data_IF_665412957353
#
_entry.id   IF_665412957353
#
_cell.length_a   1.000
_cell.length_b   1.000
_cell.length_c   1.000
_cell.angle_alpha   90.00
_cell.angle_beta   90.00
_cell.angle_gamma   90.00
#
_symmetry.space_group_name_H-M   'P 1'
#
loop_
_entity.id
_entity.type
_entity.pdbx_description
1 polymer ?
#
# COMPACT_ATOMS: atom_id res chain seq x y z
N UNK A 1 7.97 -15.46 1.82
CA UNK A 1 9.35 -15.58 2.51
C UNK A 1 8.79 -15.57 4.37
N UNK A 2 9.53 -16.11 5.03
CA UNK A 2 9.59 -16.18 6.03
C UNK A 2 11.03 -15.28 6.98
N UNK A 3 10.58 -14.37 7.80
CA UNK A 3 11.38 -13.29 8.76
C UNK A 3 12.13 -14.89 9.64
N UNK A 4 12.80 -14.95 9.72
CA UNK A 4 13.74 -16.48 11.03
C UNK A 4 14.58 -15.22 11.21
N UNK A 5 15.55 -14.67 11.38
CA UNK A 5 15.56 -13.60 12.17
C UNK A 5 16.13 -12.50 11.91
N UNK A 6 16.10 -11.52 12.95
CA UNK A 6 16.03 -9.99 13.13
C UNK A 6 17.33 -9.42 13.96
N UNK A 7 17.62 -8.45 13.78
CA UNK A 7 18.96 -8.07 14.11
C UNK A 7 18.36 -6.28 14.40
N UNK A 8 18.47 -5.46 15.74
CA UNK A 8 18.21 -4.49 15.92
C UNK A 8 19.43 -3.77 16.66
N UNK A 9 19.41 -2.93 16.06
CA UNK A 9 21.19 -1.64 16.85
C UNK A 9 20.43 -0.50 16.58
N UNK A 10 20.43 0.29 17.73
CA UNK A 10 20.12 1.73 17.62
C UNK A 10 19.33 2.36 17.19
N UNK A 11 18.05 1.25 17.49
CA UNK A 11 16.57 1.68 16.63
C UNK A 11 15.44 2.41 17.25
N UNK A 12 15.22 3.36 17.47
CA UNK A 12 14.06 3.78 18.51
C UNK A 12 14.35 4.04 19.80
N UNK A 13 13.51 3.35 20.93
CA UNK A 13 13.59 2.65 21.98
C UNK A 13 13.62 1.19 22.16
N UNK A 14 13.93 0.65 21.21
CA UNK A 14 14.17 -0.77 21.14
C UNK A 14 15.84 -1.19 21.55
N UNK A 15 16.22 -2.07 22.54
CA UNK A 15 17.47 -2.76 22.85
C UNK A 15 18.03 -3.39 21.85
N UNK A 16 19.48 -3.23 21.68
CA UNK A 16 20.16 -4.10 20.68
C UNK A 16 19.81 -5.45 20.79
N UNK A 17 19.66 -6.40 20.01
CA UNK A 17 19.02 -7.50 20.13
C UNK A 17 19.33 -8.45 18.78
N UNK A 18 19.04 -9.41 18.51
CA UNK A 18 18.99 -10.62 18.19
C UNK A 18 18.17 -11.71 18.57
N UNK A 19 17.27 -11.40 17.51
CA UNK A 19 15.75 -12.38 17.79
C UNK A 19 15.80 -13.32 16.63
N UNK A 20 15.21 -14.80 16.76
CA UNK A 20 14.96 -15.71 15.88
C UNK A 20 13.29 -15.34 16.24
N UNK A 21 13.05 -15.44 15.19
CA UNK A 21 11.08 -15.25 14.62
C UNK A 21 11.23 -16.55 14.27
N UNK A 22 10.03 -17.34 15.14
CA UNK A 22 8.92 -18.38 15.09
C UNK A 22 8.60 -18.51 13.41
N UNK A 23 8.26 -19.79 12.49
CA UNK A 23 7.82 -19.70 10.93
C UNK A 23 6.28 -19.12 11.00
N UNK A 24 5.92 -19.30 12.43
CA UNK A 24 4.41 -18.89 12.44
C UNK A 24 4.26 -17.40 12.70
N UNK A 25 5.25 -16.74 13.46
CA UNK A 25 5.03 -15.61 13.81
C UNK A 25 5.47 -15.55 15.44
N UNK A 26 4.50 -14.25 15.87
CA UNK A 26 4.74 -14.24 17.45
C UNK A 26 3.86 -12.82 17.71
N UNK A 27 3.16 -13.10 19.32
CA UNK A 27 2.38 -12.21 19.70
C UNK A 27 3.26 -11.19 20.44
N UNK A 28 3.81 -10.24 20.29
CA UNK A 28 4.65 -9.23 21.17
C UNK A 28 3.33 -8.73 22.04
N UNK A 29 3.75 -8.75 23.24
CA UNK A 29 2.42 -8.79 24.68
C UNK A 29 3.20 -7.43 25.53
N UNK A 30 2.80 -6.11 25.83
CA UNK A 30 2.81 -5.59 26.57
C UNK A 30 2.46 -4.17 26.61
N UNK A 31 2.64 -3.21 28.22
CA UNK A 31 2.22 -1.90 28.02
C UNK A 31 2.54 -1.03 27.48
N UNK A 32 1.64 0.05 26.88
CA UNK A 32 1.69 0.90 25.83
C UNK A 32 3.30 1.32 25.83
N UNK A 33 3.45 2.25 24.97
CA UNK A 33 4.79 2.76 24.90
C UNK A 33 5.94 2.05 25.30
N UNK A 34 5.61 1.08 25.37
CA UNK A 34 7.32 -0.04 25.47
C UNK A 34 7.79 -0.29 23.88
N UNK A 35 7.11 -0.13 23.01
CA UNK A 35 8.11 -0.42 21.85
C UNK A 35 7.54 -1.39 21.03
N UNK A 36 6.39 -1.59 21.43
CA UNK A 36 5.85 -2.30 20.69
C UNK A 36 5.53 -2.29 18.91
N UNK A 37 4.81 -1.19 18.49
CA UNK A 37 5.03 -0.40 17.36
C UNK A 37 6.10 -0.15 16.59
N UNK A 38 7.34 0.28 17.09
CA UNK A 38 8.51 0.48 16.76
C UNK A 38 9.35 -1.17 16.48
N UNK A 39 8.66 -2.20 17.35
CA UNK A 39 9.53 -3.25 16.58
C UNK A 39 8.84 -3.84 15.05
N UNK A 40 7.33 -3.41 14.96
CA UNK A 40 6.88 -3.95 13.95
C UNK A 40 7.48 -2.91 12.85
N UNK A 41 7.40 -1.31 13.19
CA UNK A 41 8.22 -0.44 12.40
C UNK A 41 9.86 -0.65 11.89
N UNK A 42 10.52 -1.63 12.79
CA UNK A 42 11.90 -1.65 11.84
C UNK A 42 11.36 -3.23 11.61
N UNK A 43 10.70 -4.00 11.15
CA UNK A 43 10.26 -5.16 9.99
C UNK A 43 10.07 -4.35 9.03
N UNK A 44 8.99 -3.58 8.96
CA UNK A 44 8.10 -2.98 7.91
C UNK A 44 9.60 -1.95 7.05
N UNK A 45 10.53 -1.21 8.18
CA UNK A 45 11.66 -0.75 7.64
C UNK A 45 12.22 -1.65 6.17
N UNK A 46 12.98 -2.44 6.41
CA UNK A 46 13.38 -3.51 5.53
C UNK A 46 12.21 -4.00 4.39
N UNK A 47 11.36 -3.65 4.21
CA UNK A 47 11.02 -3.25 3.22
C UNK A 47 10.48 -2.40 2.21
N UNK A 48 10.17 -1.12 2.63
CA UNK A 48 10.51 -0.04 1.98
C UNK A 48 11.38 0.71 2.36
N UNK A 49 12.31 0.85 3.52
CA UNK A 49 13.64 1.61 3.76
C UNK A 49 13.35 3.19 3.74
N UNK A 50 12.35 3.04 4.59
CA UNK A 50 11.61 4.03 5.02
C UNK A 50 10.48 4.30 6.09
N UNK A 51 10.51 5.14 6.99
CA UNK A 51 9.77 5.29 8.09
C UNK A 51 8.29 5.05 7.43
N UNK A 52 7.36 4.25 8.34
CA UNK A 52 5.94 3.92 7.39
C UNK A 52 4.85 4.70 8.18
N UNK A 53 5.40 5.48 9.40
CA UNK A 53 4.61 7.03 9.86
C UNK A 53 5.52 8.25 9.05
N UNK A 54 6.23 8.57 8.09
CA UNK A 54 6.87 9.39 7.42
C UNK A 54 7.63 10.53 8.20
N UNK A 55 8.04 9.86 9.26
CA UNK A 55 9.14 10.45 10.04
C UNK A 55 10.38 10.38 9.19
N UNK A 56 11.81 11.62 9.41
CA UNK A 56 12.77 11.58 9.14
C UNK A 56 13.44 10.57 9.46
N UNK A 57 14.36 9.56 8.39
CA UNK A 57 15.23 7.96 9.01
C UNK A 57 15.96 8.71 10.46
N UNK A 58 16.96 9.69 10.24
CA UNK A 58 17.35 10.32 11.36
C UNK A 58 17.01 10.44 12.51
N UNK A 59 15.62 10.64 12.62
CA UNK A 59 14.94 10.57 13.68
C UNK A 59 14.66 9.18 14.88
N UNK A 60 14.62 7.86 13.51
CA UNK A 60 14.87 6.49 13.93
C UNK A 60 15.59 6.27 15.12
N UNK A 61 17.21 7.14 14.71
CA UNK A 61 18.26 6.51 15.90
C UNK A 61 17.70 6.82 16.86
N UNK A 62 17.77 6.09 18.09
CA UNK A 62 18.08 5.77 19.59
C UNK A 62 18.86 7.07 20.02
N UNK A 63 18.06 7.81 20.83
CA UNK A 63 18.90 8.85 21.97
C UNK A 63 19.89 8.61 21.96
N UNK A 64 21.25 9.65 22.24
CA UNK A 64 22.64 9.13 22.42
C UNK A 64 23.14 8.13 21.28
N UNK A 65 22.81 7.39 20.45
CA UNK A 65 23.25 6.97 19.25
C UNK A 65 23.97 7.71 18.08
N UNK A 66 24.40 7.03 17.17
CA UNK A 66 25.36 7.80 16.37
C UNK A 66 24.91 7.21 14.86
N UNK A 67 24.46 5.83 15.07
CA UNK A 67 23.31 5.46 13.56
C UNK A 67 22.08 4.08 14.23
N UNK A 68 21.46 3.85 13.31
CA UNK A 68 21.00 2.37 13.66
C UNK A 68 21.09 1.35 12.63
N UNK A 69 21.17 0.27 12.73
CA UNK A 69 20.97 -0.73 11.66
C UNK A 69 19.94 -1.73 12.11
N UNK A 70 19.44 -2.38 11.08
CA UNK A 70 18.34 -3.28 11.01
C UNK A 70 18.91 -4.05 10.00
N UNK A 71 18.50 -5.43 10.39
CA UNK A 71 19.36 -6.80 9.68
C UNK A 71 18.02 -8.05 9.91
N UNK A 72 17.65 -7.91 8.57
CA UNK A 72 16.44 -9.64 8.28
C UNK A 72 16.75 -10.36 7.89
N UNK A 73 17.24 -11.68 8.40
CA UNK A 73 17.77 -12.52 8.05
C UNK A 73 15.75 -13.57 6.95
N UNK A 74 16.06 -14.19 6.15
CA UNK A 74 14.84 -14.49 5.15
C UNK A 74 15.25 -15.71 4.52
N UNK A 75 14.02 -16.45 5.03
CA UNK A 75 14.08 -18.06 4.35
C UNK A 75 12.89 -17.98 2.97
N UNK A 76 13.50 -18.41 1.84
CA UNK A 76 12.86 -18.65 0.72
C UNK A 76 12.32 -20.01 0.93
N UNK A 77 11.34 -20.46 1.39
CA UNK A 77 10.22 -21.38 1.21
C UNK A 77 9.94 -21.63 -0.24
N UNK A 78 10.26 -22.57 -0.88
CA UNK A 78 9.46 -23.14 -2.17
C UNK A 78 8.47 -23.85 -2.18
N UNK A 79 6.92 -23.68 -2.14
CA UNK A 79 5.96 -25.04 -2.71
C UNK A 79 6.39 -25.95 -3.64
N UNK A 80 7.19 -25.50 -4.55
CA UNK A 80 7.12 -26.65 -5.74
C UNK A 80 8.97 -27.54 -5.64
N UNK A 81 9.74 -26.85 -4.75
CA UNK A 81 11.34 -27.41 -5.13
C UNK A 81 12.05 -28.33 -3.60
N UNK A 82 12.34 -28.92 -4.19
CA UNK A 82 13.16 -29.77 -3.05
C UNK A 82 14.66 -29.32 -2.88
N UNK A 83 15.02 -28.50 -3.72
CA UNK A 83 16.43 -27.59 -3.49
C UNK A 83 16.42 -26.70 -2.34
N UNK A 84 17.42 -26.92 -1.71
CA UNK A 84 17.84 -26.53 -0.29
C UNK A 84 17.35 -24.82 -0.04
N UNK A 85 16.59 -24.35 0.38
CA UNK A 85 16.12 -23.13 0.59
C UNK A 85 17.10 -22.24 0.85
N UNK A 86 17.18 -20.94 -0.23
CA UNK A 86 18.12 -20.09 -0.26
C UNK A 86 18.35 -19.23 0.99
N UNK A 87 18.97 -19.12 1.99
CA UNK A 87 18.47 -18.27 2.60
C UNK A 87 19.11 -16.37 2.21
N UNK A 88 18.62 -15.41 2.55
CA UNK A 88 18.50 -13.94 2.16
C UNK A 88 18.65 -13.48 3.32
N UNK A 89 19.55 -11.87 3.05
CA UNK A 89 19.70 -11.49 4.12
C UNK A 89 19.36 -9.72 3.56
N UNK A 90 18.57 -8.89 4.07
CA UNK A 90 18.40 -7.09 4.07
C UNK A 90 18.99 -6.63 5.35
N UNK A 91 19.77 -5.69 4.74
CA UNK A 91 20.06 -4.76 5.97
C UNK A 91 20.08 -3.22 5.73
N UNK A 92 19.80 -2.73 6.40
CA UNK A 92 19.48 -1.44 6.13
C UNK A 92 20.26 -0.78 7.39
N UNK A 93 21.09 0.38 7.13
CA UNK A 93 21.94 1.07 8.16
C UNK A 93 21.94 2.55 8.12
N UNK A 94 21.12 3.42 8.83
CA UNK A 94 21.33 5.43 8.91
C UNK A 94 22.10 5.63 9.62
N UNK A 95 22.78 6.62 9.81
CA UNK A 95 23.58 7.59 10.41
C UNK A 95 23.71 9.21 10.26
N UNK A 96 23.49 9.43 11.23
CA UNK A 96 23.21 11.04 11.67
C UNK A 96 24.30 12.06 10.73
N UNK A 97 25.62 11.40 10.58
CA UNK A 97 26.24 12.22 9.63
C UNK A 97 27.16 11.38 8.61
N UNK A 98 27.61 11.88 7.67
CA UNK A 98 27.94 11.59 6.43
C UNK A 98 27.15 10.60 5.62
N UNK A 99 27.39 9.90 4.77
CA UNK A 99 26.34 9.13 3.95
C UNK A 99 25.07 8.09 4.64
N UNK A 100 24.37 9.11 4.79
CA UNK A 100 23.10 9.04 5.37
C UNK A 100 22.75 7.45 5.27
N UNK A 101 22.38 6.96 4.63
CA UNK A 101 21.81 5.54 4.64
C UNK A 101 22.45 4.76 3.56
N UNK A 102 22.37 3.50 4.60
CA UNK A 102 23.22 2.47 3.05
C UNK A 102 22.14 0.98 3.35
N UNK A 103 21.94 0.39 2.25
CA UNK A 103 21.08 -0.57 1.96
C UNK A 103 22.41 -1.84 1.71
N UNK A 104 21.83 -2.82 2.04
CA UNK A 104 22.38 -4.20 1.28
C UNK A 104 21.56 -5.31 1.64
N UNK A 105 21.73 -5.94 0.08
CA UNK A 105 20.89 -7.62 -0.14
C UNK A 105 21.84 -8.48 -0.26
N UNK A 106 21.82 -9.51 1.17
CA UNK A 106 22.78 -10.71 0.47
C UNK A 106 24.12 -10.08 0.79
N UNK A 107 24.75 -8.85 1.40
CA UNK A 107 25.95 -8.42 1.42
C UNK A 107 26.11 -7.48 0.69
N UNK A 108 25.39 -7.42 -0.53
CA UNK A 108 25.96 -6.66 -1.75
C UNK A 108 24.83 -5.28 -1.90
N UNK A 109 25.64 -4.05 -2.21
CA UNK A 109 24.83 -3.28 -2.45
C UNK A 109 24.25 -2.41 -3.31
N UNK A 110 22.60 -2.84 -3.46
CA UNK A 110 22.10 -2.62 -4.60
C UNK A 110 22.21 -1.33 -5.79
N UNK A 111 22.28 -1.64 -7.25
CA UNK A 111 22.66 -0.08 -7.62
C UNK A 111 21.75 0.59 -7.83
N UNK A 112 20.49 0.94 -7.27
CA UNK A 112 19.58 1.48 -6.87
C UNK A 112 19.02 1.24 -5.37
N UNK A 113 18.88 2.28 -4.29
CA UNK A 113 17.37 1.57 -3.10
C UNK A 113 16.77 1.12 -3.78
N UNK A 114 16.02 1.22 -4.76
CA UNK A 114 14.66 1.00 -5.65
C UNK A 114 14.82 -1.07 -5.84
N UNK A 115 15.75 -0.97 -6.30
CA UNK A 115 15.76 -2.44 -6.50
C UNK A 115 16.18 -3.47 -5.02
N UNK A 116 15.73 -3.15 -3.80
CA UNK A 116 15.96 -4.01 -3.08
C UNK A 116 14.25 -3.54 -2.39
N UNK A 117 13.86 -2.58 -2.51
CA UNK A 117 12.54 -2.83 -2.34
C UNK A 117 11.43 -4.20 -2.57
N UNK A 118 10.90 -4.18 -0.95
CA UNK A 118 10.02 -5.73 -1.61
C UNK A 118 10.45 -6.62 -1.03
N UNK A 119 11.73 -7.03 -0.69
CA UNK A 119 12.77 -7.71 -0.16
C UNK A 119 11.97 -8.90 0.97
N UNK A 120 11.24 -8.30 2.08
CA UNK A 120 10.32 -9.06 2.92
C UNK A 120 8.98 -9.50 2.90
N UNK A 121 8.46 -8.94 1.99
CA UNK A 121 7.08 -8.89 1.48
C UNK A 121 5.92 -9.18 2.95
N UNK A 122 6.49 -7.78 3.99
CA UNK A 122 5.30 -7.49 4.92
C UNK A 122 4.69 -6.26 4.30
N UNK A 123 3.03 -6.62 5.29
CA UNK A 123 2.04 -5.39 4.98
C UNK A 123 1.93 -5.11 6.52
N UNK A 124 1.61 -3.66 6.45
CA UNK A 124 2.14 -2.81 8.11
C UNK A 124 0.25 -2.61 8.46
N UNK A 125 -0.35 -2.60 9.58
CA UNK A 125 -1.66 -2.79 9.81
C UNK A 125 -1.54 -2.18 10.97
N UNK A 126 -1.87 -0.67 10.96
CA UNK A 126 -1.64 -0.04 12.14
C UNK A 126 -3.45 0.52 12.81
N UNK A 127 -3.19 1.47 13.50
CA UNK A 127 -4.68 1.97 14.13
C UNK A 127 -4.44 3.74 13.31
N UNK A 128 -3.58 3.98 12.87
CA UNK A 128 -3.31 5.74 11.66
C UNK A 128 -3.82 4.95 10.16
N UNK A 129 -4.56 4.00 9.69
CA UNK A 129 -4.75 3.83 8.76
C UNK A 129 -6.19 4.06 8.40
N UNK A 130 -7.10 4.74 9.41
CA UNK A 130 -7.90 5.24 9.18
C UNK A 130 -7.17 6.70 8.70
N UNK A 131 -6.27 7.21 8.65
CA UNK A 131 -6.08 8.57 7.98
C UNK A 131 -6.38 8.09 6.36
N UNK A 132 -5.89 6.12 5.37
CA UNK A 132 -5.86 6.23 4.51
C UNK A 132 -7.69 6.97 4.04
N UNK A 133 -8.51 6.91 4.36
CA UNK A 133 -10.14 7.57 4.23
C UNK A 133 -10.26 8.76 4.91
N UNK A 134 -9.77 9.10 6.27
CA UNK A 134 -10.28 10.81 5.99
C UNK A 134 -9.33 11.95 5.98
N UNK A 135 -8.26 11.49 5.82
CA UNK A 135 -7.01 12.22 4.94
C UNK A 135 -7.61 12.41 3.69
N UNK A 136 -6.79 13.61 3.33
CA UNK A 136 -6.81 14.23 1.85
C UNK A 136 -5.91 13.27 0.44
N UNK A 137 -6.35 13.50 -0.28
CA UNK A 137 -5.67 12.70 -1.42
C UNK A 137 -4.52 12.10 -1.81
N UNK A 138 -3.66 13.49 -1.09
CA UNK A 138 -1.70 13.23 -0.73
C UNK A 138 -1.67 11.75 0.26
N UNK A 139 -2.37 11.31 0.75
CA UNK A 139 -2.21 9.88 1.67
C UNK A 139 -2.54 8.84 0.70
N UNK A 140 -3.28 8.83 0.33
CA UNK A 140 -4.18 7.80 -0.63
C UNK A 140 -2.97 7.61 -1.71
N UNK A 141 -2.78 8.41 -2.78
CA UNK A 141 -1.55 8.63 -3.61
C UNK A 141 -0.19 8.15 -2.99
N UNK A 142 -0.26 8.47 -1.57
CA UNK A 142 1.13 7.97 -0.99
C UNK A 142 0.90 6.55 -0.82
N UNK A 143 -0.33 6.03 -0.43
CA UNK A 143 -0.11 4.31 -0.16
C UNK A 143 0.01 3.91 -1.80
N UNK A 144 -1.29 4.08 -2.34
CA UNK A 144 -0.92 3.94 -4.10
C UNK A 144 0.72 3.95 -4.28
N UNK A 145 1.54 5.02 -4.49
CA UNK A 145 2.55 4.67 -4.52
C UNK A 145 3.77 4.02 -3.58
N UNK A 146 3.51 3.59 -3.05
CA UNK A 146 4.22 2.52 -1.72
C UNK A 146 3.94 1.14 -2.26
N UNK A 147 2.57 0.76 -1.94
CA UNK A 147 2.11 -0.51 -2.87
C UNK A 147 2.43 -1.28 -3.92
N UNK A 148 2.68 0.02 -5.38
CA UNK A 148 2.96 -0.08 -6.50
C UNK A 148 4.42 0.40 -6.43
N UNK A 149 4.79 0.68 -6.17
CA UNK A 149 6.34 0.62 -6.05
C UNK A 149 7.49 -0.73 -5.51
N UNK A 150 6.29 -1.06 -4.59
CA UNK A 150 7.29 -2.48 -4.23
C UNK A 150 6.34 -3.49 -4.89
N UNK A 151 5.50 -3.58 -5.56
CA UNK A 151 5.09 -4.84 -6.21
C UNK A 151 5.06 -4.59 -7.65
N UNK A 152 4.64 -3.45 -7.96
CA UNK A 152 4.38 -3.79 -9.99
C UNK A 152 5.89 -3.52 -10.49
N UNK A 153 6.82 -4.19 -11.54
CA UNK A 153 7.78 -3.91 -11.97
C UNK A 153 7.63 -3.00 -12.78
N UNK A 154 8.74 -1.72 -12.18
CA UNK A 154 8.82 -0.66 -13.66
C UNK A 154 7.53 0.44 -12.84
N UNK A 155 7.30 0.46 -12.37
CA UNK A 155 6.03 1.52 -11.19
C UNK A 155 6.90 2.45 -11.12
N UNK A 156 7.97 2.46 -9.85
CA UNK A 156 8.87 3.21 -9.52
C UNK A 156 9.52 4.21 -9.95
N UNK A 157 10.22 3.27 -11.26
CA UNK A 157 10.86 4.38 -12.46
C UNK A 157 10.16 4.95 -13.06
N UNK A 158 9.32 4.51 -13.96
CA UNK A 158 7.84 5.52 -14.03
C UNK A 158 7.67 6.59 -13.53
N UNK A 159 7.03 6.50 -12.07
CA UNK A 159 6.78 7.53 -10.97
C UNK A 159 7.83 8.25 -10.64
N UNK A 160 9.50 7.90 -10.74
CA UNK A 160 10.53 8.83 -10.68
C UNK A 160 10.91 9.95 -11.66
N UNK A 161 10.98 9.20 -12.85
CA UNK A 161 10.23 10.29 -13.69
C UNK A 161 9.61 11.13 -14.43
N UNK A 162 8.04 10.64 -13.96
CA UNK A 162 7.17 11.54 -14.22
C UNK A 162 7.28 12.32 -12.77
N UNK A 163 8.03 12.61 -11.76
CA UNK A 163 8.37 13.66 -10.32
C UNK A 163 9.17 14.63 -11.17
N UNK A 164 10.37 13.69 -11.73
CA UNK A 164 11.66 14.52 -11.92
C UNK A 164 11.11 15.77 -13.18
N UNK A 165 9.95 15.26 -14.33
CA UNK A 165 9.72 15.80 -15.26
C UNK A 165 8.75 17.12 -15.00
N UNK A 166 7.95 16.33 -14.05
CA UNK A 166 6.91 17.46 -13.37
C UNK A 166 7.64 18.76 -12.78
N UNK A 167 8.42 18.54 -11.90
CA UNK A 167 9.54 19.50 -11.26
C UNK A 167 10.22 20.68 -11.67
N UNK A 168 10.63 19.78 -13.28
CA UNK A 168 11.47 20.44 -14.37
C UNK A 168 10.28 21.44 -15.00
N UNK A 169 9.36 21.02 -15.30
CA UNK A 169 8.17 21.78 -16.04
C UNK A 169 7.49 22.63 -14.86
N UNK A 170 7.14 22.26 -13.68
CA UNK A 170 6.88 23.31 -12.87
C UNK A 170 8.22 24.93 -12.54
N UNK A 171 9.17 24.39 -12.34
CA UNK A 171 10.17 25.57 -12.71
C UNK A 171 10.20 26.15 -13.80
N UNK A 172 9.87 25.67 -15.41
CA UNK A 172 10.06 26.38 -16.27
C UNK A 172 8.35 27.30 -16.19
N UNK A 173 7.49 26.92 -15.33
CA UNK A 173 6.21 27.77 -15.56
C UNK A 173 5.92 28.73 -14.27
N UNK A 174 6.86 28.74 -13.47
CA UNK A 174 7.09 29.61 -12.17
C UNK A 174 8.17 30.78 -12.67
N UNK A 175 9.07 30.14 -13.32
CA UNK A 175 9.89 31.37 -14.10
C UNK A 175 9.57 32.45 -15.32
N UNK A 176 7.78 32.00 -15.97
CA UNK A 176 7.47 32.64 -17.20
C UNK A 176 8.07 31.91 -17.98
N UNK A 177 8.64 30.95 -18.40
CA UNK A 177 9.56 30.80 -19.52
C UNK A 177 8.90 30.76 -20.83
N UNK A 178 9.66 31.17 -21.75
CA UNK A 178 9.00 30.68 -23.49
C UNK A 178 8.08 29.48 -23.49
N UNK A 179 7.08 30.01 -24.37
CA UNK A 179 5.83 29.05 -24.43
C UNK A 179 6.66 27.20 -24.81
N UNK A 180 7.74 27.71 -25.90
CA UNK A 180 7.92 26.14 -26.37
C UNK A 180 9.28 25.47 -25.27
N UNK A 181 9.78 26.61 -24.43
CA UNK A 181 10.84 25.63 -23.34
C UNK A 181 9.33 24.77 -22.50
N UNK A 182 8.61 25.02 -22.12
CA UNK A 182 7.40 24.79 -21.42
C UNK A 182 7.29 23.39 -22.38
N UNK A 183 6.67 23.22 -23.51
CA UNK A 183 6.46 22.55 -24.33
C UNK A 183 7.32 21.16 -24.61
N UNK A 184 8.49 21.88 -24.67
CA UNK A 184 9.34 20.97 -24.62
C UNK A 184 9.47 19.68 -23.49
N UNK A 185 8.81 19.60 -22.27
CA UNK A 185 8.30 18.54 -21.50
C UNK A 185 7.49 18.44 -21.22
N UNK A 186 6.34 18.42 -22.35
CA UNK A 186 4.72 17.99 -22.22
C UNK A 186 4.74 16.61 -22.31
N UNK A 187 5.88 16.22 -23.65
CA UNK A 187 6.07 15.00 -23.97
C UNK A 187 6.27 13.79 -23.10
N UNK A 188 7.74 14.40 -22.83
CA UNK A 188 8.23 13.34 -21.74
C UNK A 188 7.01 13.18 -20.36
N UNK A 189 6.67 14.58 -19.84
CA UNK A 189 5.52 14.22 -18.46
C UNK A 189 4.03 13.71 -19.30
N UNK A 190 3.50 13.01 -20.22
CA UNK A 190 2.90 12.59 -21.27
C UNK A 190 3.39 10.89 -21.00
N UNK A 191 4.15 10.85 -21.61
CA UNK A 191 4.71 9.07 -21.57
C UNK A 191 4.64 8.58 -20.07
N UNK A 192 5.44 9.60 -19.30
CA UNK A 192 5.74 8.90 -18.12
C UNK A 192 4.47 8.60 -16.87
N UNK A 193 3.57 10.06 -17.61
CA UNK A 193 2.33 10.09 -16.60
C UNK A 193 1.60 9.17 -16.76
N UNK A 194 1.26 8.69 -18.09
CA UNK A 194 0.24 8.14 -18.77
C UNK A 194 0.60 6.43 -18.26
N UNK A 195 1.92 6.22 -18.09
CA UNK A 195 2.22 5.04 -17.55
C UNK A 195 2.16 4.40 -16.24
N UNK A 196 2.14 6.14 -15.50
CA UNK A 196 1.71 5.64 -13.84
C UNK A 196 0.03 5.84 -13.94
N UNK A 197 -0.49 6.53 -14.42
CA UNK A 197 -2.06 6.70 -14.47
C UNK A 197 -2.91 5.08 -14.57
N UNK A 198 -1.92 4.21 -15.87
CA UNK A 198 -2.57 3.21 -16.13
C UNK A 198 -2.24 2.02 -14.92
N UNK A 199 -0.97 2.12 -15.11
CA UNK A 199 -0.73 1.59 -13.94
C UNK A 199 -1.79 1.50 -11.89
N UNK A 200 -2.00 2.44 -11.82
CA UNK A 200 -2.80 3.06 -10.59
C UNK A 200 -4.04 2.69 -11.31
N UNK A 201 -4.80 2.67 -12.02
CA UNK A 201 -6.25 2.58 -12.83
C UNK A 201 -6.38 0.45 -12.60
N UNK A 202 -5.27 -0.01 -13.60
CA UNK A 202 -5.85 -1.30 -13.46
C UNK A 202 -5.35 -1.88 -12.29
N UNK A 203 -4.67 -1.26 -10.92
CA UNK A 203 -4.52 -2.32 -9.53
C UNK A 203 -6.27 -1.69 -8.88
N UNK A 204 -6.48 -0.84 -8.94
CA UNK A 204 -7.75 -0.64 -8.64
C UNK A 204 -8.86 -1.23 -9.31
N UNK A 205 -9.24 -1.41 -10.63
CA UNK A 205 -10.01 -2.02 -11.49
C UNK A 205 -9.68 -3.49 -10.25
N UNK A 206 -9.09 -4.28 -10.67
CA UNK A 206 -8.50 -5.49 -10.26
C UNK A 206 -8.72 -5.96 -8.70
N UNK A 207 -8.70 -4.69 -7.88
CA UNK A 207 -8.82 -4.95 -6.65
C UNK A 207 -10.56 -4.24 -6.39
N UNK A 208 -11.06 -3.61 -6.60
CA UNK A 208 -12.28 -2.91 -6.11
C UNK A 208 -13.48 -4.07 -6.16
N UNK A 209 -13.41 -5.77 -7.06
CA UNK A 209 -14.24 -6.49 -6.07
C UNK A 209 -13.87 -6.81 -5.04
N UNK A 210 -12.55 -7.55 -4.30
CA UNK A 210 -12.00 -7.86 -3.13
C UNK A 210 -12.25 -6.58 -2.05
N UNK A 211 -12.10 -5.30 -2.77
CA UNK A 211 -12.36 -4.44 -1.40
C UNK A 211 -14.11 -4.31 -1.46
N UNK A 212 -14.75 -4.60 -2.15
CA UNK A 212 -16.35 -5.00 -1.97
C UNK A 212 -16.57 -5.95 -0.80
N UNK A 213 -15.61 -6.83 -1.51
CA UNK A 213 -16.12 -8.28 -0.82
C UNK A 213 -15.42 -8.11 0.94
N UNK A 214 -14.80 -7.58 1.37
CA UNK A 214 -13.79 -7.33 2.74
C UNK A 214 -14.75 -6.06 3.19
N UNK A 215 -15.49 -5.31 2.43
CA UNK A 215 -15.93 -4.45 3.50
C UNK A 215 -17.06 -4.89 3.80
N UNK A 216 -17.93 -5.51 2.96
CA UNK A 216 -19.27 -6.52 2.76
C UNK A 216 -19.19 -7.25 4.22
N UNK A 217 -18.17 -7.88 3.93
CA UNK A 217 -17.80 -9.21 5.53
C UNK A 217 -17.60 -8.59 6.77
N UNK A 218 -17.06 -7.77 6.68
CA UNK A 218 -16.28 -7.09 7.93
C UNK A 218 -17.51 -6.37 8.86
N UNK A 219 -18.19 -4.82 7.50
CA UNK A 219 -19.45 -4.88 8.19
C UNK A 219 -20.40 -5.25 8.19
N UNK A 220 -20.93 -6.47 7.76
CA UNK A 220 -21.86 -7.53 8.13
C UNK A 220 -22.89 -7.37 7.11
N UNK A 221 -22.82 -6.48 6.18
CA UNK A 221 -23.18 -6.22 4.84
C UNK A 221 -23.59 -5.30 4.00
N UNK A 222 -22.76 -3.95 4.54
CA UNK A 222 -22.44 -2.87 3.73
C UNK A 222 -21.24 -3.01 2.28
N UNK A 223 -22.33 -2.36 1.54
CA UNK A 223 -21.40 -2.62 0.27
C UNK A 223 -20.62 -1.61 0.30
N UNK A 224 -18.82 -1.58 -0.05
CA UNK A 224 -18.08 -0.64 -0.17
C UNK A 224 -17.69 -0.48 -1.58
N UNK A 225 -17.34 0.88 -2.32
CA UNK A 225 -17.12 0.81 -3.68
C UNK A 225 -15.36 1.97 -3.63
N UNK A 226 -14.95 1.11 -4.92
CA UNK A 226 -13.26 2.07 -4.75
C UNK A 226 -12.88 1.89 -6.27
N UNK A 227 -12.84 3.91 -6.44
CA UNK A 227 -13.03 4.17 -7.35
C UNK A 227 -11.54 4.93 -7.78
N UNK A 228 -11.04 4.96 -9.07
CA UNK A 228 -9.79 5.68 -9.06
C UNK A 228 -10.35 6.74 -10.02
N UNK A 229 -10.01 7.79 -9.71
CA UNK A 229 -10.60 9.34 -10.91
C UNK A 229 -9.03 10.04 -11.32
N UNK A 230 -8.93 9.89 -12.14
CA UNK A 230 -7.12 10.31 -12.88
C UNK A 230 -7.83 12.44 -12.54
N UNK A 231 -6.05 12.25 -12.24
CA UNK A 231 -6.27 13.81 -12.28
C UNK A 231 -6.17 14.34 -14.16
N UNK A 232 -6.86 14.37 -14.52
CA UNK A 232 -7.48 14.59 -15.47
C UNK A 232 -9.02 15.62 -15.92
N UNK A 233 -9.12 15.92 -15.98
CA UNK A 233 -10.48 17.47 -15.72
C UNK A 233 -11.49 16.15 -16.46
N UNK A 234 -13.04 16.83 -15.78
CA UNK A 234 -13.91 15.47 -16.01
C UNK A 234 -13.59 14.05 -15.93
N UNK A 235 -12.64 13.25 -15.12
CA UNK A 235 -12.34 11.98 -14.81
C UNK A 235 -12.22 11.01 -15.68
N UNK A 236 -11.75 11.47 -16.85
CA UNK A 236 -12.21 10.91 -18.04
C UNK A 236 -11.24 9.44 -18.41
N UNK A 237 -11.70 8.39 -18.18
CA UNK A 237 -11.00 7.18 -17.68
C UNK A 237 -11.18 6.18 -19.25
N UNK A 238 -9.85 5.91 -20.09
CA UNK A 238 -9.99 5.29 -21.48
C UNK A 238 -11.21 4.29 -21.66
N UNK A 239 -11.23 3.39 -20.41
CA UNK A 239 -11.32 1.76 -20.27
C UNK A 239 -12.93 1.79 -20.02
N UNK A 240 -13.54 2.99 -19.51
CA UNK A 240 -14.80 2.61 -18.53
C UNK A 240 -15.85 4.04 -19.12
N UNK A 241 -15.40 4.41 -20.02
CA UNK A 241 -16.24 5.86 -20.58
C UNK A 241 -16.71 6.90 -19.31
N UNK A 242 -16.33 7.14 -18.11
CA UNK A 242 -16.65 7.13 -17.01
C UNK A 242 -16.61 8.66 -17.12
N UNK A 243 -17.16 9.52 -17.26
CA UNK A 243 -17.14 11.05 -17.16
C UNK A 243 -17.81 11.60 -15.56
N UNK A 244 -17.18 11.64 -15.13
CA UNK A 244 -17.09 12.23 -13.23
C UNK A 244 -17.43 13.60 -13.37
N UNK A 245 -18.32 14.02 -13.87
CA UNK A 245 -18.98 15.60 -13.90
C UNK A 245 -19.82 15.56 -13.03
N UNK A 246 -19.47 16.83 -12.44
CA UNK A 246 -20.72 17.26 -11.45
C UNK A 246 -21.88 17.91 -12.11
N UNK A 247 -23.05 16.39 -12.10
CA UNK A 247 -24.31 17.70 -13.20
C UNK A 247 -24.37 17.43 -14.74
N UNK A 248 -24.17 16.09 -15.14
CA UNK A 248 -25.10 15.82 -16.48
C UNK A 248 -26.36 15.30 -15.68
N UNK A 249 -27.24 16.21 -15.83
CA UNK A 249 -28.79 15.25 -16.18
C UNK A 249 -28.62 15.16 -18.07
N UNK A 250 -28.42 13.62 -17.71
CA UNK A 250 -28.79 12.94 -19.95
C UNK A 250 -29.31 11.48 -19.73
N UNK A 251 -30.20 11.77 -19.60
CA UNK A 251 -31.34 10.69 -20.17
C UNK A 251 -30.65 9.47 -20.76
N UNK A 252 -30.26 8.16 -20.54
CA UNK A 252 -30.08 7.41 -21.82
C UNK A 252 -31.25 5.95 -21.31
N UNK A 253 -32.09 5.91 -22.01
CA UNK A 253 -32.92 4.95 -22.17
C UNK A 253 -32.64 4.15 -23.22
N UNK A 254 -32.06 2.58 -23.29
CA UNK A 254 -31.51 1.76 -23.76
C UNK A 254 -31.83 0.29 -22.93
N UNK A 255 -32.43 -0.56 -23.41
CA UNK A 255 -32.64 -2.09 -23.30
C UNK A 255 -31.54 -2.92 -23.86
N UNK A 256 -30.55 -3.45 -22.88
CA UNK A 256 -30.63 -4.96 -23.57
C UNK A 256 -30.19 -5.73 -22.54
N UNK A 257 -31.62 -6.59 -22.09
CA UNK A 257 -31.42 -7.80 -21.37
C UNK A 257 -30.32 -8.78 -22.43
N UNK A 258 -29.22 -9.08 -21.95
CA UNK A 258 -29.25 -11.23 -22.29
C UNK A 258 -28.70 -11.68 -21.10
N UNK A 259 -28.79 -12.61 -20.80
CA UNK A 259 -28.40 -13.43 -20.26
C UNK A 259 -26.98 -14.33 -20.68
N UNK A 260 -26.46 -14.70 -19.98
CA UNK A 260 -25.11 -15.50 -19.90
C UNK A 260 -25.65 -17.08 -19.63
N UNK A 261 -25.53 -18.24 -20.71
CA UNK A 261 -25.40 -19.27 -20.34
C UNK A 261 -24.48 -19.81 -20.62
N UNK A 262 -23.98 -20.76 -19.79
CA UNK A 262 -23.09 -21.41 -19.62
C UNK A 262 -21.93 -21.76 -18.92
N UNK A 263 -21.68 -22.01 -17.52
CA UNK A 263 -20.51 -22.45 -17.44
C UNK A 263 -19.53 -23.49 -17.86
N UNK A 264 -18.30 -22.91 -17.87
CA UNK A 264 -16.87 -23.87 -18.33
C UNK A 264 -16.06 -24.37 -16.86
N UNK A 265 -16.41 -25.47 -16.61
CA UNK A 265 -15.18 -26.26 -16.05
C UNK A 265 -13.50 -26.11 -16.77
N UNK A 266 -13.15 -25.18 -16.51
CA UNK A 266 -11.57 -24.91 -16.75
C UNK A 266 -10.69 -25.27 -15.22
N UNK A 267 -9.48 -25.80 -15.54
CA UNK A 267 -8.51 -26.26 -14.61
C UNK A 267 -7.94 -25.11 -14.40
N UNK A 268 -7.09 -24.19 -13.10
CA UNK A 268 -6.59 -23.26 -13.25
C UNK A 268 -5.50 -23.52 -14.06
N UNK A 269 -5.35 -22.39 -14.83
CA UNK A 269 -4.31 -22.33 -15.67
C UNK A 269 -3.26 -20.89 -14.86
N UNK A 270 -2.17 -21.36 -15.27
CA UNK A 270 -1.52 -20.41 -14.43
C UNK A 270 -1.11 -19.21 -15.14
N UNK A 271 -1.35 -18.27 -14.00
CA UNK A 271 -1.37 -17.08 -13.72
C UNK A 271 -0.63 -16.04 -14.68
N UNK A 272 -1.38 -15.41 -15.62
CA UNK A 272 -0.57 -14.69 -16.66
C UNK A 272 -0.24 -13.44 -15.60
N UNK A 273 0.93 -12.83 -15.69
CA UNK A 273 1.66 -12.21 -14.49
C UNK A 273 0.97 -10.75 -14.75
N UNK A 274 0.58 -10.35 -13.17
CA UNK A 274 -0.50 -9.07 -12.27
C UNK A 274 -0.01 -7.77 -13.28
N UNK A 275 -0.08 -7.51 -14.82
CA UNK A 275 0.14 -6.13 -15.23
C UNK A 275 1.09 -6.51 -15.68
N UNK A 276 1.94 -7.92 -16.21
CA UNK A 276 2.95 -7.61 -17.09
C UNK A 276 2.91 -7.60 -18.65
N UNK A 277 1.45 -7.56 -19.31
CA UNK A 277 1.37 -7.37 -20.49
C UNK A 277 1.26 -6.19 -21.03
N UNK A 278 2.25 -5.61 -21.84
CA UNK A 278 1.83 -4.82 -22.56
C UNK A 278 1.15 -4.98 -23.62
N UNK A 279 0.11 -4.92 -23.26
CA UNK A 279 -1.08 -4.60 -24.09
C UNK A 279 -0.61 -3.38 -25.10
N UNK A 280 -0.27 -3.70 -26.71
CA UNK A 280 0.38 -2.30 -27.02
C UNK A 280 -0.55 -1.53 -27.65
N UNK A 281 -0.90 -0.70 -27.09
CA UNK A 281 -1.26 0.51 -26.61
C UNK A 281 -2.59 0.87 -26.04
N UNK A 282 -2.37 0.16 -24.47
CA UNK A 282 -2.79 0.31 -23.08
C UNK A 282 -2.37 1.89 -23.19
N UNK A 283 -0.75 2.30 -23.00
CA UNK A 283 -0.30 3.47 -22.64
C UNK A 283 -0.84 4.51 -23.20
N UNK A 284 -0.61 4.20 -24.84
CA UNK A 284 -1.33 5.18 -25.80
C UNK A 284 -2.20 5.92 -25.61
N UNK A 285 -3.75 4.83 -25.16
CA UNK A 285 -4.73 5.81 -24.47
C UNK A 285 -4.35 6.83 -23.67
N UNK A 286 -4.17 6.82 -22.74
CA UNK A 286 -3.72 7.52 -21.29
C UNK A 286 -2.68 8.66 -21.94
N UNK A 287 -2.15 8.69 -22.84
CA UNK A 287 -1.32 9.55 -23.76
C UNK A 287 -1.88 10.60 -23.97
N UNK A 288 -2.85 10.46 -25.16
CA UNK A 288 -3.43 11.16 -25.79
C UNK A 288 -4.46 12.04 -25.28
N UNK A 289 -5.33 11.34 -23.59
CA UNK A 289 -6.06 11.95 -22.75
C UNK A 289 -5.27 12.54 -22.00
N UNK A 290 -3.91 12.31 -21.63
CA UNK A 290 -3.16 13.71 -20.75
C UNK A 290 -2.33 14.58 -22.05
N UNK A 291 -2.23 14.33 -22.76
CA UNK A 291 -1.90 15.25 -23.77
C UNK A 291 -3.39 15.91 -24.19
N UNK A 292 -4.26 15.66 -24.57
CA UNK A 292 -5.15 16.60 -24.24
C UNK A 292 -5.60 17.73 -23.29
N UNK A 293 -5.45 16.92 -22.29
CA UNK A 293 -5.71 18.05 -20.89
C UNK A 293 -4.37 18.88 -20.65
N UNK A 294 -3.63 18.56 -21.00
CA UNK A 294 -2.41 19.53 -20.58
C UNK A 294 -2.83 20.83 -22.17
N UNK A 295 -3.34 20.29 -22.89
CA UNK A 295 -3.19 21.34 -24.25
C UNK A 295 -4.45 22.05 -23.17
N UNK A 296 -5.74 21.68 -22.94
CA UNK A 296 -6.84 22.53 -22.75
C UNK A 296 -6.49 23.53 -21.71
N UNK A 297 -5.81 23.17 -20.61
CA UNK A 297 -5.27 23.57 -19.43
C UNK A 297 -4.29 25.04 -18.86
N UNK A 298 -3.68 24.68 -20.45
CA UNK A 298 -2.41 25.47 -20.65
C UNK A 298 -1.83 26.79 -20.25
N UNK A 299 -3.20 27.92 -20.56
CA UNK A 299 -3.46 29.04 -20.02
C UNK A 299 -3.34 29.41 -18.81
N UNK A 300 -4.45 28.18 -18.15
CA UNK A 300 -4.40 28.51 -16.55
C UNK A 300 -2.89 27.65 -15.76
N UNK A 301 -2.58 26.96 -16.20
CA UNK A 301 -1.29 26.29 -15.68
C UNK A 301 -0.19 27.84 -15.70
N UNK A 302 -0.06 28.27 -17.04
CA UNK A 302 0.63 29.69 -17.23
C UNK A 302 0.44 30.58 -15.90
N UNK A 303 -0.81 30.69 -15.69
CA UNK A 303 -1.46 31.73 -14.68
C UNK A 303 -0.95 31.50 -13.60
N UNK A 304 -1.24 30.10 -13.06
CA UNK A 304 -0.72 29.72 -11.45
C UNK A 304 0.87 29.55 -11.55
N UNK A 305 1.42 29.51 -12.61
CA UNK A 305 2.99 28.92 -12.78
C UNK A 305 2.97 27.46 -12.08
N UNK A 306 2.18 26.34 -12.38
CA UNK A 306 2.22 24.80 -11.72
C UNK A 306 1.42 24.39 -13.12
N UNK A 307 1.56 22.81 -12.92
CA UNK A 307 0.96 21.74 -13.92
C UNK A 307 -0.49 21.25 -12.99
N UNK A 308 -1.38 21.40 -13.67
CA UNK A 308 -2.93 21.34 -12.95
C UNK A 308 -3.42 19.67 -13.13
N UNK A 309 -2.75 18.94 -14.15
CA UNK A 309 -3.17 17.94 -14.46
C UNK A 309 -2.31 16.36 -14.50
N UNK A 310 -2.76 15.13 -14.24
CA UNK A 310 -1.80 14.32 -14.42
C UNK A 310 -1.75 13.57 -12.89
N UNK A 311 -1.11 12.78 -12.66
CA UNK A 311 -0.67 11.73 -11.63
C UNK A 311 -1.12 12.11 -10.29
N UNK A 312 -0.49 13.26 -10.21
CA UNK A 312 -0.01 14.31 -8.83
C UNK A 312 -1.65 15.10 -8.53
N UNK A 313 -2.55 14.52 -9.16
CA UNK A 313 -4.18 15.09 -8.80
C UNK A 313 -4.79 14.12 -8.76
N UNK A 314 -4.48 13.06 -8.63
CA UNK A 314 -5.57 11.53 -8.90
C UNK A 314 -6.14 11.50 -7.39
N UNK A 315 -7.09 11.16 -7.10
CA UNK A 315 -8.06 10.75 -5.99
C UNK A 315 -8.55 9.36 -6.19
N UNK A 316 -8.45 8.75 -5.28
CA UNK A 316 -8.91 7.20 -5.07
C UNK A 316 -10.22 7.25 -4.17
N UNK A 317 -11.35 6.88 -4.38
CA UNK A 317 -12.24 7.23 -3.79
C UNK A 317 -12.80 6.28 -3.34
N UNK A 318 -13.28 6.31 -2.02
CA UNK A 318 -14.37 5.20 -1.28
C UNK A 318 -15.56 5.72 -1.36
N UNK A 319 -15.97 4.64 -1.04
CA UNK A 319 -17.93 4.99 -1.40
C UNK A 319 -17.95 3.30 -0.43
N UNK A 320 -19.48 3.84 0.32
CA UNK A 320 -20.14 3.02 0.75
C UNK A 320 -21.72 3.07 -0.08
N UNK A 321 -22.28 2.04 -0.88
CA UNK A 321 -23.83 1.78 -2.12
C UNK A 321 -24.44 2.41 -0.55
N UNK A 322 -25.81 3.22 -0.81
CA UNK A 322 -26.89 3.44 -0.50
C UNK A 322 -27.72 1.85 0.21
N UNK A 323 -27.69 1.82 1.63
CA UNK A 323 -28.91 0.69 2.15
C UNK A 323 -30.33 0.44 0.78
N UNK A 324 -30.83 -0.24 0.35
CA UNK A 324 -32.57 -0.63 0.06
C UNK A 324 -33.44 0.25 0.72
N UNK A 325 -33.79 1.74 0.35
CA UNK A 325 -34.22 2.55 0.83
C UNK A 325 -33.92 3.72 1.22
N UNK A 326 -32.96 3.96 0.76
CA UNK A 326 -32.26 5.29 1.54
C UNK A 326 -31.83 6.67 0.28
N UNK A 327 -32.63 7.73 1.16
CA UNK A 327 -32.55 8.92 -0.14
C UNK A 327 -30.78 9.05 0.20
N UNK A 328 -30.05 8.70 -0.67
CA UNK A 328 -28.88 8.73 -0.59
C UNK A 328 -28.62 9.25 -2.01
N UNK A 329 -27.20 10.00 -2.42
CA UNK A 329 -27.26 10.27 -4.08
C UNK A 329 -26.94 9.05 -4.50
N UNK A 330 -27.07 9.06 -5.82
CA UNK A 330 -26.63 8.10 -6.91
C UNK A 330 -25.39 7.79 -7.28
N UNK A 331 -24.94 7.11 -6.62
CA UNK A 331 -23.33 6.41 -6.82
C UNK A 331 -22.77 6.53 -5.02
N UNK A 332 -23.39 6.30 -4.27
CA UNK A 332 -23.08 6.08 -2.83
C UNK A 332 -22.38 7.57 -1.61
N UNK A 333 -22.14 6.95 -0.43
CA UNK A 333 -21.74 8.06 0.07
C UNK A 333 -20.18 8.03 0.38
N UNK A 334 -19.43 9.35 0.06
CA UNK A 334 -18.03 9.41 0.31
C UNK A 334 -17.85 9.08 1.55
N UNK A 335 -17.14 8.20 1.87
CA UNK A 335 -16.51 7.66 3.25
C UNK A 335 -15.53 8.82 4.41
N UNK A 336 -15.05 9.33 3.33
CA UNK A 336 -14.32 10.65 4.25
C UNK A 336 -15.21 11.43 4.62
N UNK A 337 -16.13 11.67 4.25
CA UNK A 337 -16.77 13.03 4.78
C UNK A 337 -18.51 12.35 5.39
N UNK A 338 -18.73 11.37 5.27
CA UNK A 338 -19.93 10.80 5.80
C UNK A 338 -20.16 10.00 6.20
N UNK A 339 -18.66 8.70 6.07
CA UNK A 339 -18.35 7.55 7.20
C UNK A 339 -18.05 7.63 8.66
N UNK A 340 -18.89 6.93 9.44
CA UNK A 340 -18.91 6.26 11.05
C UNK A 340 -17.13 6.37 10.92
N UNK A 341 -16.51 6.11 12.02
CA UNK A 341 -14.95 5.87 12.44
C UNK A 341 -14.86 4.54 12.19
N UNK A 342 -16.09 3.38 12.93
CA UNK A 342 -16.16 1.90 12.56
C UNK A 342 -15.77 1.69 10.93
N UNK A 343 -16.85 2.67 9.97
CA UNK A 343 -16.50 2.32 8.83
C UNK A 343 -15.42 2.99 7.78
N UNK A 344 -14.80 3.52 8.32
CA UNK A 344 -13.50 4.42 8.04
C UNK A 344 -12.40 3.36 8.24
N UNK A 345 -12.38 2.55 9.67
CA UNK A 345 -11.64 1.51 10.05
C UNK A 345 -11.51 0.67 9.07
N UNK A 346 -13.02 -0.03 8.55
CA UNK A 346 -13.07 -1.12 7.62
C UNK A 346 -13.14 -0.44 6.15
N UNK A 347 -12.81 0.11 5.99
CA UNK A 347 -12.49 0.44 4.49
C UNK A 347 -10.88 0.35 4.65
N UNK A 348 -10.13 0.91 6.02
CA UNK A 348 -8.88 1.16 5.70
C UNK A 348 -8.36 -0.11 5.71
N UNK A 349 -9.06 -1.42 6.40
CA UNK A 349 -8.68 -2.36 6.88
C UNK A 349 -8.39 -3.42 5.54
N UNK A 350 -9.46 -2.96 4.59
CA UNK A 350 -9.85 -3.16 2.99
C UNK A 350 -8.74 -2.80 2.15
N UNK A 351 -7.78 -2.10 2.19
CA UNK A 351 -7.08 -1.09 1.59
C UNK A 351 -5.79 -2.09 1.96
N UNK A 352 -5.58 -2.60 3.04
CA UNK A 352 -4.33 -3.27 3.50
C UNK A 352 -4.33 -4.51 3.06
N UNK A 353 -5.75 -5.15 2.98
CA UNK A 353 -5.93 -6.38 2.58
C UNK A 353 -5.83 -6.61 1.29
N UNK A 354 -6.19 -5.74 0.53
CA UNK A 354 -5.85 -5.44 -0.88
C UNK A 354 -3.98 -5.66 -1.36
N UNK A 355 -3.25 -4.69 -0.41
CA UNK A 355 -2.17 -4.57 -0.38
C UNK A 355 -1.80 -5.87 -0.19
N UNK A 356 -1.90 -6.92 0.75
CA UNK A 356 -1.69 -7.99 0.86
C UNK A 356 -1.85 -9.47 0.18
N UNK A 357 -3.33 -8.89 -0.60
CA UNK A 357 -3.26 -9.74 -1.86
C UNK A 357 -2.32 -9.61 -3.02
N UNK A 358 -1.64 -8.31 -3.44
CA UNK A 358 -1.35 -7.68 -4.47
C UNK A 358 0.32 -8.45 -4.18
N UNK A 359 0.36 -8.35 -2.83
CA UNK A 359 1.49 -9.18 -2.55
C UNK A 359 1.73 -10.96 -2.60
N UNK A 360 0.81 -11.38 -2.26
CA UNK A 360 0.32 -12.79 -2.40
C UNK A 360 0.53 -13.00 -4.68
N UNK A 361 -0.13 -12.50 -4.65
CA UNK A 361 -0.39 -12.52 -6.74
C UNK A 361 1.08 -12.19 -7.14
N UNK A 362 1.69 -11.37 -6.26
CA UNK A 362 3.61 -10.64 -7.41
C UNK A 362 4.13 -11.81 -6.87
N UNK A 363 3.96 -12.86 -5.92
CA UNK A 363 5.24 -13.17 -4.79
C UNK A 363 4.77 -14.84 -5.11
N UNK A 364 3.31 -15.16 -5.15
CA UNK A 364 3.06 -16.50 -5.22
C UNK A 364 3.06 -17.26 -3.91
N UNK A 365 3.19 -16.34 -2.82
CA UNK A 365 2.90 -16.56 -1.05
C UNK A 365 2.53 -15.31 -0.52
N UNK A 366 1.70 -15.68 0.48
CA UNK A 366 1.16 -15.06 1.11
C UNK A 366 2.47 -13.84 1.96
N UNK A 367 1.86 -12.54 2.23
CA UNK A 367 2.60 -11.75 3.08
C UNK A 367 2.86 -11.88 4.42
N UNK A 368 3.89 -11.54 4.88
CA UNK A 368 4.11 -11.41 6.58
C UNK A 368 3.36 -10.25 6.73
N UNK A 369 2.29 -10.85 7.71
CA UNK A 369 1.21 -9.59 8.08
C UNK A 369 2.02 -8.94 9.63
N UNK A 370 2.08 -7.52 9.98
CA UNK A 370 2.38 -6.84 10.85
C UNK A 370 1.55 -6.06 11.47
N UNK A 371 0.32 -6.89 12.77
CA UNK A 371 -0.42 -6.46 13.31
C UNK A 371 -0.61 -5.30 14.23
N UNK A 372 -0.69 -3.90 14.14
CA UNK A 372 -0.11 -3.11 15.06
C UNK A 372 -1.76 -2.77 16.18
N UNK A 373 -2.17 -3.54 17.00
CA UNK A 373 -3.19 -3.19 18.03
C UNK A 373 -4.34 -3.15 16.99
N UNK A 374 -4.45 -4.08 16.01
CA UNK A 374 -5.95 -4.25 15.16
C UNK A 374 -7.06 -3.86 15.83
N UNK A 375 -6.82 -5.02 16.88
CA UNK A 375 -8.44 -5.37 17.27
C UNK A 375 -8.92 -4.57 18.13
N UNK A 376 -7.93 -3.50 19.18
CA UNK A 376 -8.25 -2.32 20.47
C UNK A 376 -9.74 -1.28 20.03
N UNK A 377 -10.03 -1.14 18.55
CA UNK A 377 -11.14 0.25 18.57
C UNK A 377 -12.20 -0.94 17.83
N UNK A 378 -12.38 -2.30 17.68
CA UNK A 378 -13.04 -2.65 16.92
C UNK A 378 -14.13 -3.02 17.85
N UNK A 379 -15.75 -3.03 17.74
CA UNK A 379 -16.58 -3.98 18.44
C UNK A 379 -16.40 -5.46 18.41
N UNK A 380 -16.79 -6.30 19.32
CA UNK A 380 -16.46 -7.51 19.13
C UNK A 380 -16.93 -8.73 18.01
N UNK A 381 -17.67 -8.01 17.52
CA UNK A 381 -18.71 -8.83 16.18
C UNK A 381 -17.81 -8.46 14.88
N UNK A 382 -17.27 -6.96 14.71
CA UNK A 382 -16.42 -6.76 13.81
C UNK A 382 -15.01 -7.53 13.79
N UNK A 383 -14.73 -7.46 15.27
CA UNK A 383 -13.29 -8.00 15.71
C UNK A 383 -13.35 -9.63 15.19
N UNK A 384 -14.77 -9.98 15.40
CA UNK A 384 -14.47 -11.81 14.88
C UNK A 384 -14.17 -12.16 13.02
N UNK A 385 -15.44 -11.06 12.83
CA UNK A 385 -15.13 -10.97 11.71
C UNK A 385 -13.88 -10.90 10.59
N UNK A 386 -12.94 -9.98 11.11
CA UNK A 386 -11.65 -9.37 11.06
C UNK A 386 -10.70 -10.45 10.79
N UNK A 387 -10.85 -11.16 12.38
CA UNK A 387 -10.11 -12.62 12.59
C UNK A 387 -10.21 -13.51 11.85
N UNK A 388 -11.60 -14.02 11.46
CA UNK A 388 -12.01 -14.97 10.22
C UNK A 388 -11.65 -15.04 8.63
N UNK A 389 -11.10 -13.19 8.62
CA UNK A 389 -10.82 -13.26 7.60
C UNK A 389 -9.46 -13.00 7.39
N UNK A 390 -8.59 -12.35 8.44
CA UNK A 390 -7.10 -13.02 8.31
C UNK A 390 -6.83 -14.07 8.17
N UNK A 391 -7.24 -15.12 9.04
CA UNK A 391 -7.29 -16.48 9.38
C UNK A 391 -7.09 -17.00 8.09
N UNK A 392 -8.16 -16.93 6.93
CA UNK A 392 -8.07 -17.00 5.87
C UNK A 392 -7.42 -16.41 4.53
N UNK A 393 -7.04 -15.32 4.70
CA UNK A 393 -5.67 -14.41 4.22
C UNK A 393 -4.50 -14.78 4.15
N UNK A 394 -3.94 -14.95 5.80
CA UNK A 394 -2.85 -15.10 6.22
C UNK A 394 -2.81 -16.39 6.28
N UNK A 395 -2.49 -17.57 5.32
CA UNK A 395 -1.69 -18.52 5.47
C UNK A 395 -0.05 -18.37 5.97
N UNK A 396 0.57 -16.90 5.83
CA UNK A 396 1.73 -16.88 6.07
C UNK A 396 2.10 -16.50 7.31
N UNK A 397 3.11 -16.15 7.78
CA UNK A 397 3.98 -15.75 9.06
C UNK A 397 2.76 -14.12 9.73
N UNK A 398 2.40 -14.28 10.86
CA UNK A 398 2.12 -13.43 11.69
C UNK A 398 3.09 -12.49 12.58
N UNK A 399 3.18 -11.43 12.69
CA UNK A 399 3.40 -10.94 14.33
C UNK A 399 2.32 -9.39 14.75
N UNK A 400 1.63 -9.81 15.65
CA UNK A 400 0.94 -8.88 16.09
C UNK A 400 1.48 -8.34 17.85
N UNK A 401 0.62 -6.79 17.84
CA UNK A 401 0.82 -6.45 19.17
C UNK A 401 -0.34 -6.43 19.92
N UNK A 402 0.31 -6.58 21.45
CA UNK A 402 -1.13 -6.62 21.82
C UNK A 402 -0.95 -5.87 22.97
N UNK A 403 -1.60 -4.90 24.01
CA UNK A 403 -1.23 -4.36 25.71
C UNK A 403 -1.23 -5.63 26.45
N UNK A 404 -2.37 -6.61 26.36
CA UNK A 404 -2.26 -7.59 27.39
C UNK A 404 -2.39 -9.05 26.98
N UNK A 405 -1.99 -10.18 27.16
CA UNK A 405 -2.01 -11.57 26.74
C UNK A 405 -3.54 -12.05 26.67
N UNK A 406 -4.51 -11.68 27.26
CA UNK A 406 -6.10 -11.85 26.96
C UNK A 406 -6.76 -10.76 25.20
N UNK A 407 -5.82 -9.74 25.20
CA UNK A 407 -6.22 -9.11 23.99
C UNK A 407 -5.65 -9.46 22.67
N UNK A 408 -4.75 -11.03 22.80
CA UNK A 408 -4.34 -12.03 21.81
C UNK A 408 -5.00 -12.93 21.23
N UNK A 409 -6.22 -12.46 20.56
CA UNK A 409 -6.94 -13.35 19.94
C UNK A 409 -7.12 -14.32 18.83
N UNK A 410 -6.23 -13.92 18.06
CA UNK A 410 -5.93 -14.25 16.78
C UNK A 410 -4.44 -15.31 16.29
N UNK A 411 -5.27 -16.57 16.30
CA UNK A 411 -4.67 -17.84 16.52
C UNK A 411 -3.57 -17.92 17.98
N UNK A 412 -4.69 -18.00 18.51
CA UNK A 412 -4.17 -17.90 20.28
C UNK A 412 -3.35 -18.86 20.77
N UNK A 413 -3.81 -20.27 20.06
CA UNK A 413 -2.97 -21.69 20.10
C UNK A 413 -1.97 -21.68 19.47
N UNK A 414 -1.58 -20.49 18.53
CA UNK A 414 -0.18 -20.85 17.45
C UNK A 414 0.87 -20.33 17.52
N UNK A 415 0.33 -18.89 18.15
CA UNK A 415 1.49 -17.63 18.03
C UNK A 415 2.19 -17.98 19.66
N UNK A 416 3.83 -18.02 19.53
CA UNK A 416 4.43 -17.93 21.07
C UNK A 416 4.18 -16.42 21.27
N UNK A 417 4.04 -16.31 22.85
CA UNK A 417 4.01 -15.04 23.77
C UNK A 417 5.41 -14.19 23.41
N UNK A 418 5.69 -13.24 23.40
CA UNK A 418 7.18 -12.58 23.93
C UNK A 418 6.52 -11.43 24.39
N UNK A 419 7.60 -10.87 25.43
CA UNK A 419 7.12 -9.51 26.61
C UNK A 419 7.65 -8.24 25.78
N UNK A 420 7.12 -7.55 26.20
CA UNK A 420 8.43 -6.24 25.77
C UNK A 420 8.38 -5.26 26.99
N UNK A 421 9.50 -4.81 27.73
CA UNK A 421 8.92 -3.78 28.71
C UNK A 421 10.58 -2.64 28.52
N UNK A 422 10.08 -1.70 28.54
CA UNK A 422 11.22 -0.31 28.11
C UNK A 422 12.12 -0.64 27.05
N UNK A 423 11.71 -1.13 25.74
CA UNK A 423 12.03 -1.70 24.50
C UNK A 423 12.92 -3.47 24.25
N UNK A 424 13.30 -3.63 25.78
CA UNK A 424 14.03 -5.11 25.73
C UNK A 424 12.52 -5.87 25.76
N UNK A 425 13.13 -7.27 24.35
CA UNK A 425 12.21 -8.00 23.78
C UNK A 425 12.77 -9.42 24.76
N UNK A 426 11.76 -9.52 25.68
CA UNK A 426 11.87 -11.25 25.97
C UNK A 426 10.95 -12.23 25.33
N UNK A 427 12.01 -13.13 24.27
CA UNK A 427 11.72 -14.71 23.51
C UNK A 427 11.09 -15.30 24.68
N UNK A 428 10.09 -16.35 24.58
CA UNK A 428 9.85 -17.12 24.90
C UNK A 428 9.33 -17.15 26.58
N UNK A 429 8.68 -18.00 26.93
CA UNK A 429 8.46 -18.19 28.41
C UNK A 429 8.81 -18.61 29.34
N UNK A 430 10.47 -18.15 29.31
CA UNK A 430 11.17 -18.03 30.81
C UNK A 430 10.61 -17.69 31.88
N UNK A 431 9.67 -17.91 32.75
CA UNK A 431 8.99 -17.96 34.08
C UNK A 431 10.17 -17.59 34.94
N UNK A 432 10.28 -16.54 35.44
CA UNK A 432 10.52 -15.54 36.70
C UNK A 432 9.43 -14.96 37.37
#
# INVERSE_FOLDING_TARGET
>A
MILQRLRLQGFRNLEDTVLEIPPEGVALVGPNAQGKSNFLEAIHYLEIFRSARGTRDTRLIRFGEAFFRLEGGLLASSPVSTEPEGRRTVAAAVQRSGPVKKVTVDGEVPARIGDALGQVGSVLFTPDDVRLVSDGPQERRRFLDIVLSVNVPGYLEALQRYRQVLAQRNAALRDRAPRGSVEAWDSLLVRSGARVLRMRAAWVRLGAPTFRDVVREVSGGECGTLDYLPGIPGGRHPETGYDAGPGSEGEAEGEAEREPEGEPEGKPEKNPGFMDSPESGADARWEVLLAEALREGREEERRRGMTLVGPHRDELRLRLDPEPGDAAPRGGRDLREYGSGGQKRTAALALRILEAETVLRRRGRPALLLLDDVFAELDAARSERVLGLLDRTAAGQVILTAPKEADVRFRHDRLPRWRILGGRIHAGGDDA
#
